data_IF_861542399655
#
_entry.id   IF_861542399655
#
_cell.length_a   1.000
_cell.length_b   1.000
_cell.length_c   1.000
_cell.angle_alpha   90.00
_cell.angle_beta   90.00
_cell.angle_gamma   90.00
#
_symmetry.space_group_name_H-M   'P 1'
#
loop_
_entity.id
_entity.type
_entity.pdbx_description
1 polymer ?
#
# COMPACT_ATOMS: atom_id res chain seq x y z
N UNK A 1 4.38 1.42 -10.15
CA UNK A 1 5.45 2.35 -10.53
C UNK A 1 6.04 1.74 -9.06
N UNK A 2 7.55 1.15 -9.64
CA UNK A 2 8.59 0.60 -8.72
C UNK A 2 9.29 1.99 -8.48
N UNK A 3 8.83 2.96 -6.82
CA UNK A 3 9.90 3.82 -6.96
C UNK A 3 11.24 3.94 -6.69
N UNK A 4 11.60 4.43 -7.89
CA UNK A 4 13.17 4.46 -7.99
C UNK A 4 13.72 5.61 -7.53
N UNK A 5 14.59 5.48 -6.46
CA UNK A 5 15.36 6.46 -6.09
C UNK A 5 16.34 5.60 -5.28
N UNK A 6 17.84 6.64 -4.58
CA UNK A 6 19.29 5.96 -4.48
C UNK A 6 18.53 5.94 -3.10
N UNK A 7 17.46 5.83 -1.64
CA UNK A 7 17.14 5.45 -0.86
C UNK A 7 15.59 4.70 -1.14
N UNK A 8 15.82 4.00 -2.03
CA UNK A 8 14.72 2.69 -2.05
C UNK A 8 15.20 2.16 -1.49
N UNK A 9 14.25 1.14 -0.30
CA UNK A 9 14.80 -0.20 0.14
C UNK A 9 14.55 -1.40 -0.74
N UNK A 10 14.10 -1.43 -2.56
CA UNK A 10 14.81 -2.25 -3.15
C UNK A 10 16.40 -2.18 -3.47
N UNK A 11 16.85 -1.05 -2.96
CA UNK A 11 18.59 -1.48 -2.98
C UNK A 11 18.80 -2.43 -1.64
N UNK A 12 19.63 -3.66 -2.07
CA UNK A 12 19.98 -3.79 -1.40
C UNK A 12 21.07 -3.21 -0.76
N UNK A 13 22.19 -1.98 -0.89
CA UNK A 13 22.78 -1.45 0.20
C UNK A 13 21.95 -0.58 1.02
N UNK A 14 20.74 0.18 0.54
CA UNK A 14 19.97 1.37 0.79
C UNK A 14 19.42 0.25 2.49
N UNK A 15 18.91 -0.69 1.89
CA UNK A 15 18.34 -1.61 2.73
C UNK A 15 19.03 -2.02 4.20
N UNK A 16 20.56 -2.49 3.89
CA UNK A 16 21.53 -2.70 4.54
C UNK A 16 21.93 -1.63 5.94
N UNK A 17 21.83 -0.66 5.06
CA UNK A 17 22.10 0.87 5.67
C UNK A 17 21.09 0.71 6.82
N UNK A 18 20.21 0.68 6.03
CA UNK A 18 18.36 1.47 6.99
C UNK A 18 18.86 0.32 8.41
N UNK A 19 18.72 -0.71 7.80
CA UNK A 19 18.74 -2.45 8.93
C UNK A 19 19.76 -1.92 10.15
N UNK A 20 20.94 -1.61 9.60
CA UNK A 20 22.16 -1.34 10.85
C UNK A 20 21.96 -0.11 11.44
N UNK A 21 21.12 0.84 10.88
CA UNK A 21 21.20 1.98 11.36
C UNK A 21 19.80 2.01 12.61
N UNK A 22 18.96 0.90 12.36
CA UNK A 22 18.09 0.57 13.30
C UNK A 22 18.39 -0.25 14.37
N UNK A 23 19.31 -1.73 13.95
CA UNK A 23 19.73 -2.40 14.91
C UNK A 23 20.79 -1.67 15.54
N UNK A 24 21.54 -0.38 15.23
CA UNK A 24 22.73 0.20 16.02
C UNK A 24 22.22 1.42 16.78
N UNK A 25 20.63 1.58 16.23
CA UNK A 25 19.92 3.16 16.97
C UNK A 25 18.35 2.72 18.16
N UNK A 26 17.79 1.37 17.61
CA UNK A 26 17.07 0.77 18.30
C UNK A 26 17.43 -0.68 18.65
N UNK A 27 17.82 -1.15 19.19
CA UNK A 27 18.22 -2.45 19.72
C UNK A 27 17.47 -3.45 20.39
N UNK A 28 16.40 -3.14 20.69
CA UNK A 28 15.28 -3.35 20.99
C UNK A 28 14.37 -3.42 20.39
N UNK A 29 14.22 -3.17 19.24
CA UNK A 29 13.15 -2.96 18.27
C UNK A 29 13.04 -4.62 16.86
N UNK A 30 12.35 -4.87 17.11
CA UNK A 30 11.98 -5.94 16.79
C UNK A 30 11.81 -6.13 15.05
N UNK A 31 12.98 -6.07 14.56
CA UNK A 31 13.10 -5.64 12.61
C UNK A 31 12.67 -7.19 12.10
N UNK A 32 11.65 -6.79 11.18
CA UNK A 32 11.09 -7.93 10.03
C UNK A 32 11.45 -7.64 8.86
N UNK A 33 10.95 -8.48 8.08
CA UNK A 33 11.17 -7.95 6.49
C UNK A 33 9.41 -9.03 5.91
N UNK A 34 8.74 -8.13 5.49
CA UNK A 34 7.51 -8.47 4.86
C UNK A 34 7.38 -8.19 3.02
N UNK A 35 7.19 -9.63 2.17
CA UNK A 35 8.01 -9.45 0.97
C UNK A 35 8.61 -10.49 0.39
N UNK A 36 8.70 -10.57 -0.99
CA UNK A 36 8.99 -11.65 -1.80
C UNK A 36 10.78 -12.35 -1.80
N UNK A 37 11.40 -11.02 -1.78
CA UNK A 37 13.06 -11.11 -1.65
C UNK A 37 13.49 -12.24 -0.66
N UNK A 38 14.39 -13.19 -1.02
CA UNK A 38 15.31 -13.99 -0.19
C UNK A 38 16.59 -13.65 -0.40
N UNK A 39 17.01 -12.16 -0.78
CA UNK A 39 18.72 -11.87 -0.65
C UNK A 39 18.54 -11.08 1.05
N UNK A 40 17.62 -11.15 1.87
CA UNK A 40 17.18 -10.11 3.11
C UNK A 40 17.61 -11.56 4.28
N UNK A 41 19.04 -11.11 5.18
CA UNK A 41 19.03 -11.62 6.53
C UNK A 41 18.41 -11.26 7.69
N UNK A 42 17.04 -10.81 7.46
CA UNK A 42 16.10 -10.51 8.45
C UNK A 42 15.21 -11.45 8.81
N UNK A 43 14.00 -11.73 10.02
CA UNK A 43 13.24 -12.16 10.26
C UNK A 43 12.09 -12.16 9.15
N UNK A 44 11.64 -13.22 8.74
CA UNK A 44 10.59 -12.76 7.68
C UNK A 44 8.93 -13.15 8.60
N UNK A 45 8.53 -11.58 8.40
CA UNK A 45 6.93 -11.97 8.69
C UNK A 45 6.33 -12.92 8.07
N UNK A 46 5.01 -13.83 7.81
CA UNK A 46 4.16 -14.55 7.38
C UNK A 46 3.02 -13.72 8.27
N UNK A 47 1.91 -13.36 7.30
CA UNK A 47 0.55 -13.02 7.89
C UNK A 47 -0.42 -13.95 7.85
N UNK A 48 -1.24 -14.59 8.41
CA UNK A 48 -1.91 -15.54 8.63
C UNK A 48 -3.07 -15.12 7.79
N UNK A 49 -3.91 -16.10 6.85
CA UNK A 49 -4.96 -16.17 5.66
C UNK A 49 -6.16 -15.72 7.25
N UNK A 50 -6.13 -15.35 8.62
CA UNK A 50 -6.80 -15.11 9.42
C UNK A 50 -7.21 -13.39 8.96
N UNK A 51 -6.23 -12.65 9.06
CA UNK A 51 -6.11 -11.43 8.46
C UNK A 51 -6.12 -10.96 7.46
N UNK A 52 -6.08 -11.55 6.28
CA UNK A 52 -6.74 -11.45 5.05
C UNK A 52 -8.54 -11.66 5.04
N UNK A 53 -9.06 -12.34 5.90
CA UNK A 53 -10.70 -12.46 6.44
C UNK A 53 -11.04 -11.77 6.76
N UNK A 54 -10.48 -11.36 8.00
CA UNK A 54 -10.52 -10.12 8.52
C UNK A 54 -10.64 -8.55 7.87
N UNK A 55 -10.05 -8.61 6.88
CA UNK A 55 -9.32 -7.04 6.04
C UNK A 55 -10.28 -7.76 4.90
N UNK A 56 -10.87 -8.33 4.48
CA UNK A 56 -11.58 -8.60 3.33
C UNK A 56 -11.84 -7.87 2.57
N UNK A 57 -12.99 -6.54 3.26
CA UNK A 57 -13.32 -5.49 2.72
C UNK A 57 -12.29 -4.66 2.21
N UNK A 58 -11.92 -4.58 2.73
CA UNK A 58 -10.82 -3.36 1.77
C UNK A 58 -9.97 -4.02 1.06
N UNK A 59 -9.47 -5.62 1.35
CA UNK A 59 -8.14 -6.46 0.44
C UNK A 59 -9.34 -6.68 -0.74
N UNK A 60 -10.60 -6.90 -1.16
CA UNK A 60 -11.57 -7.08 -1.99
C UNK A 60 -11.34 -5.55 -2.57
N UNK A 61 -11.47 -4.70 -1.75
CA UNK A 61 -11.27 -2.92 -2.78
C UNK A 61 -10.14 -2.90 -3.52
N UNK A 62 -9.30 -3.52 -2.69
CA UNK A 62 -7.19 -3.33 -3.63
C UNK A 62 -7.26 -4.37 -4.74
N UNK A 63 -7.91 -5.48 -4.82
CA UNK A 63 -7.85 -5.93 -5.52
C UNK A 63 -8.94 -5.51 -6.76
N UNK A 64 -9.82 -5.60 -6.08
CA UNK A 64 -10.42 -4.80 -7.83
C UNK A 64 -9.77 -3.33 -8.17
N UNK A 65 -9.18 -2.48 -7.70
CA UNK A 65 -8.53 -1.35 -8.22
C UNK A 65 -7.72 -2.36 -9.02
N UNK A 66 -6.72 -3.02 -8.87
CA UNK A 66 -5.83 -3.46 -9.97
C UNK A 66 -6.16 -4.47 -10.86
N UNK A 67 -6.97 -4.94 -10.68
CA UNK A 67 -7.69 -6.04 -11.95
C UNK A 67 -8.40 -5.56 -13.19
N UNK A 68 -7.69 -5.59 -13.76
CA UNK A 68 -8.50 -5.00 -15.32
C UNK A 68 -9.66 -5.85 -15.72
N UNK A 69 -9.76 -6.79 -15.22
CA UNK A 69 -11.39 -7.55 -15.88
C UNK A 69 -12.11 -7.69 -14.22
N UNK A 70 -11.93 -8.03 -13.15
CA UNK A 70 -12.91 -7.74 -12.11
C UNK A 70 -13.02 -6.39 -11.25
N UNK A 71 -14.30 -5.39 -11.94
CA UNK A 71 -14.46 -4.06 -11.26
C UNK A 71 -15.42 -4.54 -9.79
N UNK A 72 -15.45 -5.47 -9.61
CA UNK A 72 -15.63 -5.63 -7.80
C UNK A 72 -15.32 -7.16 -7.51
N UNK A 73 -15.03 -7.28 -6.37
CA UNK A 73 -14.88 -8.25 -5.36
C UNK A 73 -15.66 -8.33 -4.32
N UNK A 74 -16.12 -9.55 -3.88
CA UNK A 74 -17.37 -9.95 -2.78
C UNK A 74 -16.23 -10.48 -1.51
N UNK A 75 -16.19 -9.86 -0.54
CA UNK A 75 -15.04 -10.09 0.26
C UNK A 75 -15.65 -11.33 1.05
N UNK A 76 -16.99 -12.02 0.61
CA UNK A 76 -17.22 -12.93 1.32
C UNK A 76 -16.49 -14.94 0.51
N UNK A 77 -15.71 -14.05 -0.57
CA UNK A 77 -14.85 -14.76 -1.06
C UNK A 77 -13.68 -15.14 -0.69
N UNK A 78 -12.96 -13.93 0.04
CA UNK A 78 -11.68 -14.23 0.48
C UNK A 78 -12.02 -14.76 1.85
N UNK A 79 -12.89 -14.63 2.67
CA UNK A 79 -13.45 -15.32 3.92
C UNK A 79 -12.90 -16.94 4.03
N UNK A 80 -13.14 -17.38 2.87
CA UNK A 80 -13.11 -19.02 2.91
C UNK A 80 -11.84 -19.36 2.26
N UNK A 81 -10.95 -18.94 2.25
CA UNK A 81 -9.90 -19.32 1.10
C UNK A 81 -8.67 -19.26 2.40
N UNK A 82 -8.02 -20.52 1.51
CA UNK A 82 -6.37 -20.92 1.88
C UNK A 82 -5.32 -20.15 1.36
N UNK A 83 -4.10 -20.31 0.85
CA UNK A 83 -3.23 -19.74 0.64
C UNK A 83 -3.52 -20.60 -1.07
N UNK A 84 -3.48 -21.32 -1.02
CA UNK A 84 -3.53 -22.34 -2.20
C UNK A 84 -4.71 -21.47 -3.04
N UNK A 85 -6.01 -21.57 -2.21
CA UNK A 85 -7.19 -21.41 -2.86
C UNK A 85 -6.97 -19.51 -3.49
N UNK A 86 -6.18 -18.50 -2.80
CA UNK A 86 -6.10 -17.12 -2.76
C UNK A 86 -4.73 -17.23 -3.72
N UNK A 87 -3.75 -17.84 -3.44
CA UNK A 87 -3.09 -17.62 -5.13
C UNK A 87 -3.99 -17.86 -6.14
N UNK A 88 -4.48 -19.09 -6.41
CA UNK A 88 -5.47 -19.73 -7.50
C UNK A 88 -6.39 -18.58 -7.63
N UNK A 89 -7.11 -17.33 -6.90
CA UNK A 89 -8.19 -16.59 -7.14
C UNK A 89 -7.07 -15.34 -7.41
N UNK A 90 -5.99 -14.84 -7.13
CA UNK A 90 -5.07 -13.85 -7.55
C UNK A 90 -4.39 -14.11 -9.09
N UNK A 91 -4.31 -15.16 -9.39
CA UNK A 91 -3.95 -15.67 -11.10
C UNK A 91 -5.05 -15.54 -11.58
N UNK A 92 -6.31 -16.23 -11.45
CA UNK A 92 -7.69 -16.00 -11.81
C UNK A 92 -7.95 -14.59 -11.97
N UNK A 93 -7.73 -13.71 -11.09
CA UNK A 93 -7.97 -12.17 -11.34
C UNK A 93 -6.93 -11.28 -12.28
N UNK A 94 -5.94 -11.83 -11.92
CA UNK A 94 -5.14 -10.61 -12.33
C UNK A 94 -4.72 -10.93 -14.01
N UNK A 95 -4.63 -12.48 -14.24
CA UNK A 95 -4.25 -12.94 -15.32
C UNK A 95 -5.58 -12.61 -16.70
N UNK A 96 -5.30 -12.96 -17.58
CA UNK A 96 -5.77 -12.66 -19.63
C UNK A 96 -7.46 -12.81 -18.97
N UNK A 97 -8.61 -11.64 -19.15
CA UNK A 97 -9.63 -12.55 -19.67
C UNK A 97 -9.85 -13.05 -20.54
N UNK A 98 -10.82 -14.16 -20.36
CA UNK A 98 -11.45 -15.30 -20.77
C UNK A 98 -12.33 -14.14 -22.45
N UNK A 99 -12.71 -15.30 -23.47
CA UNK A 99 -13.08 -14.56 -24.68
C UNK A 99 -14.57 -14.39 -24.30
N UNK A 100 -15.38 -14.49 -23.36
CA UNK A 100 -17.04 -13.83 -22.94
C UNK A 100 -16.68 -12.97 -22.09
N UNK A 101 -15.45 -13.03 -21.13
CA UNK A 101 -15.11 -12.02 -20.30
C UNK A 101 -14.54 -10.60 -20.97
N UNK A 102 -13.70 -10.74 -21.95
CA UNK A 102 -13.24 -9.61 -22.83
C UNK A 102 -14.27 -8.71 -23.86
N UNK A 103 -15.68 -9.57 -24.46
CA UNK A 103 -16.48 -9.03 -25.13
C UNK A 103 -17.27 -8.57 -24.17
N UNK A 104 -17.84 -9.27 -23.10
CA UNK A 104 -18.71 -8.49 -22.10
C UNK A 104 -18.25 -6.88 -21.77
N UNK A 105 -16.53 -6.89 -21.46
CA UNK A 105 -16.04 -5.68 -21.09
C UNK A 105 -16.08 -4.78 -22.09
N UNK A 106 -15.69 -5.56 -23.51
CA UNK A 106 -15.95 -4.20 -24.70
C UNK A 106 -17.53 -3.68 -24.82
N UNK A 107 -18.37 -4.82 -24.69
CA UNK A 107 -20.05 -3.83 -25.21
C UNK A 107 -20.01 -3.02 -23.88
N UNK A 108 -19.76 -3.46 -22.88
CA UNK A 108 -20.03 -2.71 -21.29
C UNK A 108 -19.10 -0.73 -21.89
N UNK A 109 -18.16 -0.84 -22.18
CA UNK A 109 -17.41 -0.12 -22.38
C UNK A 109 -18.16 0.79 -24.09
N UNK A 110 -18.49 -0.27 -25.37
CA UNK A 110 -18.79 0.55 -26.05
C UNK A 110 -20.61 1.45 -25.47
N UNK A 111 -21.30 0.72 -24.44
CA UNK A 111 -22.48 1.52 -23.67
C UNK A 111 -22.15 2.41 -23.08
N UNK A 112 -21.37 2.46 -22.16
CA UNK A 112 -20.43 3.86 -21.53
C UNK A 112 -20.25 4.54 -22.38
N UNK A 113 -19.94 4.40 -22.91
CA UNK A 113 -19.52 5.71 -24.19
C UNK A 113 -20.84 6.61 -24.93
N UNK A 114 -21.45 5.68 -24.66
CA UNK A 114 -23.22 5.72 -25.40
C UNK A 114 -24.09 6.26 -24.45
N UNK A 115 -23.68 6.49 -22.84
CA UNK A 115 -24.30 7.26 -21.65
C UNK A 115 -25.59 5.94 -21.63
N UNK A 116 -25.10 5.19 -21.93
CA UNK A 116 -26.19 3.78 -21.54
C UNK A 116 -26.34 3.24 -20.06
N UNK A 117 -25.23 3.30 -18.89
CA UNK A 117 -24.41 2.61 -18.15
C UNK A 117 -25.22 1.88 -17.41
N UNK A 118 -26.44 2.65 -16.41
CA UNK A 118 -27.44 2.63 -15.36
C UNK A 118 -28.95 1.35 -15.83
N UNK A 119 -29.07 0.90 -17.32
CA UNK A 119 -29.85 0.21 -17.51
C UNK A 119 -29.78 -1.10 -17.89
N UNK A 120 -28.10 -1.44 -18.16
CA UNK A 120 -27.79 -2.36 -18.78
C UNK A 120 -26.97 -3.45 -18.04
N UNK A 121 -26.13 -2.94 -16.97
CA UNK A 121 -25.79 -3.32 -15.55
C UNK A 121 -27.03 -4.25 -15.08
N UNK A 122 -28.31 -3.50 -14.97
CA UNK A 122 -29.44 -4.69 -14.02
C UNK A 122 -29.57 -5.60 -14.94
N UNK A 123 -29.75 -5.51 -16.06
CA UNK A 123 -30.13 -6.44 -17.36
C UNK A 123 -29.39 -7.99 -17.72
N UNK A 124 -28.08 -7.61 -17.19
CA UNK A 124 -26.96 -8.43 -17.22
C UNK A 124 -26.71 -9.63 -16.71
N UNK A 125 -27.90 -9.76 -14.82
CA UNK A 125 -27.18 -10.84 -14.23
C UNK A 125 -27.02 -11.98 -14.65
N UNK A 126 -27.62 -12.33 -15.61
CA UNK A 126 -27.39 -13.49 -16.30
C UNK A 126 -26.59 -13.91 -17.73
N UNK A 127 -25.74 -14.87 -17.75
CA UNK A 127 -24.72 -14.62 -19.00
C UNK A 127 -25.87 -15.44 -20.00
N UNK A 128 -26.45 -15.87 -20.09
CA UNK A 128 -27.57 -16.31 -20.95
C UNK A 128 -28.32 -15.11 -21.66
N UNK A 129 -28.77 -13.82 -20.99
CA UNK A 129 -29.14 -12.68 -21.69
C UNK A 129 -28.38 -11.84 -22.56
N UNK A 130 -26.48 -11.86 -22.25
CA UNK A 130 -25.55 -11.12 -22.72
C UNK A 130 -25.44 -12.18 -24.23
N UNK A 131 -25.48 -13.52 -23.89
CA UNK A 131 -25.06 -14.48 -25.40
C UNK A 131 -26.44 -13.89 -26.27
N UNK A 132 -27.93 -13.70 -25.71
CA UNK A 132 -28.85 -13.39 -26.87
C UNK A 132 -28.58 -12.41 -27.27
N UNK A 133 -27.97 -10.89 -26.29
CA UNK A 133 -27.95 -9.41 -26.95
C UNK A 133 -26.65 -9.73 -27.92
N UNK A 134 -25.41 -10.44 -27.35
CA UNK A 134 -24.45 -11.01 -28.77
C UNK A 134 -25.08 -11.52 -29.67
N UNK A 135 -25.46 -12.83 -29.81
CA UNK A 135 -26.45 -13.03 -31.16
C UNK A 135 -26.70 -12.15 -31.55
N UNK A 136 -28.09 -11.19 -31.19
CA UNK A 136 -28.47 -10.06 -31.98
C UNK A 136 -27.51 -9.13 -33.05
N UNK A 137 -26.10 -8.98 -32.36
CA UNK A 137 -25.26 -8.24 -32.37
C UNK A 137 -23.93 -8.83 -33.07
N UNK A 138 -24.54 -9.55 -33.90
CA UNK A 138 -23.07 -10.84 -35.06
C UNK A 138 -21.76 -10.16 -35.12
N UNK A 139 -21.84 -8.80 -35.54
CA UNK A 139 -19.98 -8.05 -35.79
C UNK A 139 -19.44 -8.05 -34.34
N UNK A 140 -19.90 -7.52 -33.35
CA UNK A 140 -18.64 -7.64 -32.66
C UNK A 140 -18.09 -8.80 -31.68
N UNK A 141 -19.40 -9.77 -31.58
CA UNK A 141 -18.99 -11.32 -31.25
C UNK A 141 -17.76 -12.02 -32.32
N UNK A 142 -18.42 -11.73 -33.70
CA UNK A 142 -17.09 -12.28 -34.28
C UNK A 142 -15.84 -11.65 -34.42
N UNK A 143 -15.85 -10.16 -34.01
CA UNK A 143 -14.40 -9.29 -34.24
C UNK A 143 -13.63 -10.32 -32.71
N UNK A 144 -14.20 -10.21 -31.85
CA UNK A 144 -13.29 -10.69 -30.71
C UNK A 144 -13.24 -12.37 -30.73
N UNK A 145 -14.23 -13.31 -31.35
CA UNK A 145 -13.95 -14.37 -31.53
C UNK A 145 -12.76 -14.58 -32.90
N UNK A 146 -12.14 -13.70 -33.49
CA UNK A 146 -11.19 -13.52 -34.58
C UNK A 146 -9.91 -13.65 -34.24
N UNK A 147 -10.18 -12.27 -33.17
CA UNK A 147 -9.03 -12.10 -32.27
C UNK A 147 -8.82 -12.95 -31.40
N UNK A 148 -9.42 -13.69 -30.71
CA UNK A 148 -8.90 -14.74 -29.75
C UNK A 148 -8.39 -16.16 -30.36
N UNK A 149 -8.77 -16.52 -31.86
CA UNK A 149 -8.77 -17.78 -32.45
C UNK A 149 -7.85 -17.57 -33.85
N UNK A 150 -7.18 -16.26 -34.13
CA UNK A 150 -6.89 -16.35 -35.20
C UNK A 150 -5.45 -15.09 -35.05
N UNK A 151 -5.83 -14.04 -34.40
CA UNK A 151 -4.81 -13.40 -33.93
C UNK A 151 -3.28 -13.74 -33.28
N UNK A 152 -2.48 -14.18 -33.94
CA UNK A 152 -1.36 -14.88 -33.11
C UNK A 152 -0.54 -14.20 -32.32
N UNK A 153 -0.59 -12.89 -32.51
CA UNK A 153 0.48 -11.56 -31.47
C UNK A 153 -0.70 -11.39 -30.73
N UNK A 154 -1.89 -11.54 -30.51
CA UNK A 154 -3.02 -11.17 -29.22
C UNK A 154 -2.93 -12.41 -28.45
N UNK A 155 -3.39 -13.49 -28.96
CA UNK A 155 -2.58 -14.72 -28.20
C UNK A 155 -1.39 -14.36 -27.71
N UNK A 156 -0.22 -14.45 -28.23
CA UNK A 156 1.36 -14.31 -27.39
C UNK A 156 0.98 -13.27 -26.24
N UNK A 157 0.49 -11.97 -26.32
CA UNK A 157 0.00 -10.85 -25.40
C UNK A 157 -0.60 -12.19 -24.25
N UNK A 158 -2.01 -12.51 -24.93
CA UNK A 158 -2.44 -12.95 -23.64
C UNK A 158 -1.99 -14.33 -22.54
N UNK A 159 -0.92 -14.99 -23.48
CA UNK A 159 0.02 -15.91 -22.80
C UNK A 159 1.13 -15.29 -21.84
N UNK A 160 1.69 -14.58 -22.16
CA UNK A 160 2.36 -13.64 -21.83
C UNK A 160 1.74 -12.61 -19.82
N UNK A 161 0.86 -12.38 -20.43
CA UNK A 161 0.01 -11.91 -19.69
C UNK A 161 -0.43 -13.24 -18.04
N UNK A 162 -0.42 -14.29 -18.89
CA UNK A 162 -1.26 -15.35 -18.25
C UNK A 162 0.72 -15.73 -17.19
N UNK A 163 1.29 -15.65 -17.87
CA UNK A 163 2.87 -15.97 -17.34
C UNK A 163 3.36 -14.84 -16.53
N UNK A 164 3.10 -13.83 -16.64
CA UNK A 164 3.26 -12.95 -15.37
C UNK A 164 2.52 -13.21 -14.68
N UNK A 165 1.11 -13.34 -14.44
CA UNK A 165 -0.17 -13.70 -13.29
C UNK A 165 0.36 -15.10 -12.72
N UNK A 166 1.00 -16.00 -13.48
CA UNK A 166 1.32 -17.00 -12.77
C UNK A 166 2.85 -17.03 -11.69
N UNK A 167 3.94 -16.24 -12.62
CA UNK A 167 4.80 -16.02 -11.90
C UNK A 167 4.81 -14.71 -10.65
N UNK A 168 3.93 -14.04 -10.55
CA UNK A 168 3.84 -13.14 -9.35
C UNK A 168 2.90 -13.03 -8.16
N UNK A 169 1.65 -14.66 -8.77
CA UNK A 169 0.87 -15.18 -8.04
C UNK A 169 0.81 -16.36 -7.34
N UNK A 170 1.87 -17.27 -7.85
CA UNK A 170 2.17 -18.98 -7.47
C UNK A 170 1.94 -18.87 -5.90
N UNK A 171 1.76 -20.33 -5.92
CA UNK A 171 1.59 -20.56 -4.16
C UNK A 171 3.02 -20.19 -3.61
N UNK A 172 4.10 -20.64 -4.49
CA UNK A 172 5.35 -20.28 -3.97
C UNK A 172 5.61 -18.93 -3.71
N UNK A 173 5.26 -17.69 -4.08
CA UNK A 173 4.98 -16.42 -4.37
C UNK A 173 4.36 -16.27 -2.98
N UNK A 174 3.20 -16.84 -2.93
CA UNK A 174 2.16 -16.08 -1.89
C UNK A 174 2.59 -16.59 -0.57
N UNK A 175 3.14 -17.65 -0.77
CA UNK A 175 3.30 -18.55 0.47
C UNK A 175 4.72 -18.01 1.33
N UNK A 176 5.27 -17.08 1.26
CA UNK A 176 6.13 -16.13 1.44
C UNK A 176 6.07 -15.44 2.17
N UNK A 177 4.87 -14.96 1.98
CA UNK A 177 3.94 -13.66 3.01
C UNK A 177 2.65 -14.32 3.35
N UNK A 178 2.11 -14.64 3.09
CA UNK A 178 1.01 -15.89 3.70
C UNK A 178 1.06 -17.10 4.16
N UNK A 179 0.61 -17.42 4.92
CA UNK A 179 -0.03 -19.00 6.04
C UNK A 179 -1.34 -19.08 6.54
N UNK A 180 -1.32 -20.72 6.14
CA UNK A 180 -2.83 -20.88 6.34
C UNK A 180 -3.11 -20.81 8.16
N UNK A 181 -2.22 -21.46 8.73
CA UNK A 181 -1.95 -20.97 10.06
C UNK A 181 -1.65 -20.22 10.82
N UNK A 182 -1.55 -19.68 12.22
CA UNK A 182 -1.32 -18.45 12.90
C UNK A 182 -0.14 -18.82 13.27
N UNK A 183 0.98 -17.81 12.34
CA UNK A 183 2.03 -17.55 12.65
C UNK A 183 2.49 -15.91 13.36
N UNK A 184 2.40 -15.58 14.24
CA UNK A 184 2.79 -14.32 14.97
C UNK A 184 4.26 -14.24 15.24
N UNK A 185 5.16 -13.80 14.33
CA UNK A 185 6.65 -13.27 14.45
C UNK A 185 6.85 -11.87 15.21
N UNK A 186 5.47 -11.18 15.28
CA UNK A 186 5.53 -9.81 16.19
C UNK A 186 5.70 -10.21 17.39
N UNK A 187 6.64 -9.38 17.92
CA UNK A 187 6.84 -9.59 19.70
C UNK A 187 6.49 -7.72 20.28
N UNK A 188 6.58 -8.37 21.17
CA UNK A 188 6.11 -6.92 22.06
C UNK A 188 7.23 -5.68 22.16
N UNK A 189 6.46 -4.48 22.28
CA UNK A 189 7.57 -3.38 21.61
C UNK A 189 7.26 -2.44 20.39
N UNK A 190 8.52 -2.30 19.85
CA UNK A 190 8.72 -1.74 18.51
C UNK A 190 8.91 -2.62 17.33
N UNK A 191 7.83 -3.08 16.59
CA UNK A 191 8.14 -3.71 15.80
C UNK A 191 8.43 -2.94 13.77
N UNK A 192 9.69 -2.89 13.80
CA UNK A 192 10.14 -2.36 12.18
C UNK A 192 9.93 -3.34 11.12
N UNK A 193 8.83 -2.77 10.39
CA UNK A 193 8.27 -4.00 9.52
C UNK A 193 8.86 -3.13 7.82
N UNK A 194 9.73 -3.88 7.41
CA UNK A 194 10.51 -3.55 5.80
C UNK A 194 9.62 -3.88 4.62
N UNK A 195 9.12 -3.73 4.01
CA UNK A 195 8.01 -4.24 2.81
C UNK A 195 8.98 -3.59 1.66
N UNK A 196 8.26 -4.73 0.71
CA UNK A 196 8.50 -4.37 -0.85
C UNK A 196 6.74 -3.95 -1.57
N UNK A 197 6.18 -4.13 -0.52
CA UNK A 197 4.46 -4.93 -0.96
C UNK A 197 3.91 -3.69 -1.78
N UNK A 198 4.47 -2.26 -1.60
CA UNK A 198 4.11 -1.08 -1.41
C UNK A 198 3.73 -0.72 -3.13
N UNK A 199 4.51 -1.94 -4.06
CA UNK A 199 4.08 -1.39 -5.93
C UNK A 199 2.86 -2.05 -5.45
N UNK A 200 2.02 -2.20 -7.23
CA UNK A 200 0.98 -2.32 -7.65
C UNK A 200 0.77 -3.59 -7.35
N UNK A 201 1.77 -4.48 -7.24
CA UNK A 201 1.52 -6.00 -7.41
C UNK A 201 0.94 -6.55 -5.98
N UNK A 202 1.58 -5.98 -5.25
CA UNK A 202 1.50 -6.50 -3.34
C UNK A 202 0.93 -5.59 -2.29
N UNK A 203 0.19 -4.21 -2.90
CA UNK A 203 0.05 -2.83 -2.23
C UNK A 203 -1.44 -3.79 -1.62
N UNK A 204 -2.42 -4.45 -1.82
CA UNK A 204 -3.29 -5.25 -1.81
C UNK A 204 -3.12 -5.74 -0.12
N UNK A 205 -1.57 -6.29 0.26
CA UNK A 205 -1.49 -7.06 1.44
C UNK A 205 -1.32 -6.02 2.56
N UNK A 206 -1.19 -4.82 2.20
CA UNK A 206 -0.79 -3.67 3.49
C UNK A 206 -2.00 -3.76 4.79
N UNK A 207 -3.31 -3.78 3.76
CA UNK A 207 -3.87 -4.00 5.10
C UNK A 207 -3.92 -5.40 6.28
N UNK A 208 -3.38 -6.53 5.64
CA UNK A 208 -3.17 -7.62 5.91
C UNK A 208 -2.24 -7.61 6.90
N UNK A 209 -1.41 -6.93 6.89
CA UNK A 209 -0.02 -6.59 7.98
C UNK A 209 -0.19 -6.07 8.95
N UNK A 210 -1.11 -4.98 8.82
CA UNK A 210 -1.95 -4.19 9.58
C UNK A 210 -2.58 -5.16 10.84
N UNK A 211 -3.93 -5.83 9.63
CA UNK A 211 -4.92 -6.61 10.83
C UNK A 211 -3.96 -7.70 11.65
N UNK A 212 -2.84 -7.97 10.98
CA UNK A 212 -1.99 -9.07 11.70
C UNK A 212 -1.32 -8.45 13.00
N UNK A 213 -1.15 -7.64 12.36
CA UNK A 213 -0.59 -6.34 14.14
C UNK A 213 -1.51 -6.14 14.93
N UNK A 214 -2.37 -5.67 14.64
CA UNK A 214 -3.72 -5.32 15.44
C UNK A 214 -4.14 -6.82 16.17
N UNK A 215 -4.59 -8.17 15.58
CA UNK A 215 -4.42 -9.49 16.11
C UNK A 215 -3.85 -10.03 17.28
N UNK A 216 -2.28 -9.33 16.73
CA UNK A 216 -1.35 -10.05 17.90
C UNK A 216 -1.14 -9.24 19.36
N UNK A 217 -1.04 -7.80 18.84
CA UNK A 217 -1.55 -6.80 20.15
C UNK A 217 -2.73 -6.03 20.83
N UNK A 218 -2.66 -5.82 21.68
CA UNK A 218 -2.98 -4.82 22.57
C UNK A 218 -2.43 -3.55 22.87
N UNK A 219 -1.12 -3.52 22.99
CA UNK A 219 -0.11 -2.33 22.71
C UNK A 219 1.05 -2.44 22.16
N UNK A 220 1.75 -1.88 21.39
CA UNK A 220 2.61 -1.68 19.98
C UNK A 220 2.76 -0.64 19.27
N UNK A 221 3.64 -0.82 18.53
CA UNK A 221 3.99 0.34 17.08
C UNK A 221 4.63 -0.45 16.21
N UNK A 222 3.80 -0.41 15.19
CA UNK A 222 4.44 -0.88 13.92
C UNK A 222 4.40 0.24 13.06
N UNK A 223 6.05 0.35 12.60
CA UNK A 223 6.61 1.46 11.51
C UNK A 223 6.44 0.46 9.68
N UNK A 224 5.87 1.19 8.58
CA UNK A 224 5.79 0.90 7.47
C UNK A 224 6.54 1.86 7.15
N UNK A 225 7.79 1.18 5.85
CA UNK A 225 8.69 2.13 5.38
C UNK A 225 7.73 2.76 4.27
N UNK A 226 6.66 2.45 3.93
CA UNK A 226 6.02 3.04 2.31
C UNK A 226 4.46 3.59 2.92
N UNK A 227 3.88 4.03 2.15
CA UNK A 227 2.44 4.15 1.77
C UNK A 227 2.48 3.05 0.04
N UNK A 228 1.23 2.31 0.28
CA UNK A 228 0.73 1.66 -0.94
C UNK A 228 0.71 2.72 -1.89
N UNK A 229 0.68 2.55 -3.29
CA UNK A 229 0.97 2.94 -4.74
C UNK A 229 -0.65 4.12 -4.70
N UNK A 230 -0.31 5.39 -4.48
CA UNK A 230 -1.12 5.96 -4.02
C UNK A 230 -2.80 6.15 -5.23
N UNK A 231 -2.40 5.67 -6.14
CA UNK A 231 -2.86 6.27 -7.80
C UNK A 231 -3.44 4.90 -8.15
N UNK A 232 -3.32 4.48 -6.88
CA UNK A 232 -3.80 2.61 -7.27
C UNK A 232 -4.82 2.22 -6.22
N UNK A 233 -4.06 2.44 -4.91
CA UNK A 233 -4.71 2.12 -3.82
C UNK A 233 -5.06 3.71 -2.43
N UNK A 234 -5.77 4.44 -3.16
CA UNK A 234 -6.06 5.71 -2.61
C UNK A 234 -7.19 5.18 -1.47
N UNK A 235 -8.35 4.33 -1.09
CA UNK A 235 -9.04 3.88 -0.54
C UNK A 235 -7.98 2.24 0.61
N UNK A 236 -7.01 2.42 0.16
CA UNK A 236 -6.19 1.61 1.06
C UNK A 236 -5.63 2.59 2.19
N UNK A 237 -5.21 3.86 1.12
CA UNK A 237 -4.85 4.86 2.22
C UNK A 237 -5.33 5.37 3.46
N UNK A 238 -6.48 5.59 2.90
CA UNK A 238 -7.71 6.15 3.78
C UNK A 238 -8.22 5.47 4.72
N UNK A 239 -8.41 3.74 4.84
CA UNK A 239 -8.73 2.91 5.34
C UNK A 239 -7.24 3.05 6.55
N UNK A 240 -6.36 2.92 5.73
CA UNK A 240 -4.76 3.43 7.08
C UNK A 240 -4.81 4.26 7.73
N UNK A 241 -5.12 5.32 7.20
CA UNK A 241 -5.59 6.40 7.77
C UNK A 241 -6.43 6.67 9.37
N UNK A 242 -7.56 5.67 8.79
CA UNK A 242 -8.60 5.73 10.15
C UNK A 242 -8.90 4.73 11.11
N UNK A 243 -7.94 4.05 11.20
CA UNK A 243 -8.32 2.62 11.41
C UNK A 243 -7.39 2.46 13.16
N UNK A 244 -6.27 3.13 13.11
CA UNK A 244 -5.25 2.69 14.34
C UNK A 244 -6.28 3.41 15.39
N UNK A 245 -7.06 4.12 15.09
CA UNK A 245 -7.95 4.62 16.11
C UNK A 245 -9.02 3.80 16.99
N UNK A 246 -8.92 2.38 16.58
CA UNK A 246 -10.01 1.48 17.14
C UNK A 246 -9.18 0.47 17.98
N UNK A 247 -7.87 0.78 18.19
CA UNK A 247 -7.43 -0.26 19.30
C UNK A 247 -6.82 0.49 20.56
N UNK A 248 -6.87 1.02 21.23
CA UNK A 248 -6.12 1.42 22.23
C UNK A 248 -4.71 0.72 22.42
N UNK A 249 -3.65 1.60 22.45
CA UNK A 249 -2.38 1.47 22.55
C UNK A 249 -1.41 0.77 21.40
N UNK A 250 -2.16 0.96 20.12
CA UNK A 250 -1.73 0.18 19.38
C UNK A 250 -1.42 1.62 18.33
N UNK A 251 -0.25 1.60 17.71
CA UNK A 251 0.25 2.79 17.10
C UNK A 251 0.68 2.46 15.64
N UNK A 252 0.34 2.90 14.71
CA UNK A 252 0.57 2.93 12.86
C UNK A 252 1.64 4.13 13.01
N UNK A 253 2.88 4.07 12.11
CA UNK A 253 4.09 5.29 11.76
C UNK A 253 4.40 4.59 10.71
N UNK A 254 4.42 5.79 9.59
CA UNK A 254 4.46 5.85 8.07
C UNK A 254 5.50 6.36 7.80
N UNK A 255 6.55 6.14 6.97
CA UNK A 255 7.30 6.94 5.83
C UNK A 255 6.92 7.48 4.86
N UNK A 256 6.89 8.46 4.52
CA UNK A 256 6.32 9.05 3.28
C UNK A 256 7.21 9.96 2.80
N UNK A 257 7.75 9.78 1.51
CA UNK A 257 8.99 10.11 0.94
C UNK A 257 8.41 11.02 0.07
N UNK A 258 8.90 12.83 0.58
CA UNK A 258 8.18 13.88 -0.06
C UNK A 258 8.38 14.13 -1.52
N UNK A 259 9.49 13.33 -2.46
CA UNK A 259 9.84 13.23 -3.48
C UNK A 259 8.65 13.16 -4.43
N UNK A 260 8.10 12.24 -4.26
CA UNK A 260 7.09 12.04 -5.18
C UNK A 260 5.59 12.09 -4.49
N UNK A 261 5.17 13.56 -4.67
CA UNK A 261 3.60 13.56 -4.52
C UNK A 261 2.50 13.00 -4.73
N UNK A 262 1.63 12.43 -4.11
CA UNK A 262 0.66 11.71 -5.16
C UNK A 262 -0.44 12.86 -5.58
N UNK A 263 -0.40 12.45 -7.06
CA UNK A 263 -1.30 12.89 -7.77
C UNK A 263 -2.80 13.29 -7.92
N UNK A 264 -3.32 12.06 -6.59
CA UNK A 264 -4.45 11.33 -6.50
C UNK A 264 -5.37 12.52 -5.15
N UNK A 265 -5.85 13.65 -5.35
CA UNK A 265 -6.20 14.80 -4.46
C UNK A 265 -6.59 13.46 -3.32
N UNK A 266 -7.62 12.52 -3.22
CA UNK A 266 -8.09 11.72 -1.57
C UNK A 266 -6.58 11.64 -1.20
N UNK A 267 -5.91 11.14 -1.60
CA UNK A 267 -4.80 10.82 -1.18
C UNK A 267 -3.97 11.85 -0.76
N UNK A 268 -4.05 13.09 -0.92
CA UNK A 268 -3.63 14.41 -0.62
C UNK A 268 -4.07 14.83 0.39
N UNK A 269 -5.08 14.78 0.99
CA UNK A 269 -6.23 14.86 1.88
C UNK A 269 -5.48 13.81 2.98
N UNK A 270 -5.73 12.02 2.38
CA UNK A 270 -5.16 11.51 4.00
C UNK A 270 -3.42 11.60 4.19
N UNK A 271 -2.58 12.25 3.53
CA UNK A 271 -1.45 12.43 3.87
C UNK A 271 -1.53 13.71 5.24
N UNK A 272 -2.32 14.96 4.21
CA UNK A 272 -2.42 16.16 5.07
C UNK A 272 -3.06 15.78 6.41
N UNK A 273 -4.12 14.76 7.01
CA UNK A 273 -4.29 14.66 7.82
C UNK A 273 -3.58 13.85 8.62
N UNK A 274 -2.99 12.76 8.52
CA UNK A 274 -1.82 12.20 9.14
C UNK A 274 -0.87 13.31 9.89
N UNK A 275 -0.60 14.27 8.68
CA UNK A 275 0.81 15.51 9.01
C UNK A 275 0.29 16.54 9.93
N UNK A 276 -1.28 17.01 10.07
CA UNK A 276 -2.03 17.82 10.84
C UNK A 276 -2.45 17.20 12.07
N UNK A 277 -2.06 16.36 12.59
CA UNK A 277 -2.32 15.74 13.83
C UNK A 277 -1.17 15.70 14.55
N UNK A 278 0.27 14.54 14.43
CA UNK A 278 0.82 14.24 14.98
C UNK A 278 2.04 14.12 13.91
N UNK A 279 3.61 14.31 13.72
CA UNK A 279 4.49 13.78 12.41
C UNK A 279 5.61 14.60 12.78
N UNK A 280 6.66 13.70 12.31
CA UNK A 280 8.43 13.79 12.48
C UNK A 280 8.57 14.34 11.10
N UNK A 281 8.97 15.48 10.89
CA UNK A 281 9.82 16.18 9.60
C UNK A 281 10.95 16.08 9.44
N UNK A 282 11.86 15.42 8.71
CA UNK A 282 13.15 15.13 8.70
C UNK A 282 13.98 16.35 7.22
N UNK A 283 13.30 16.18 6.18
CA UNK A 283 13.38 16.90 5.16
C UNK A 283 12.24 16.68 4.24
N UNK A 284 12.02 17.66 3.37
CA UNK A 284 10.65 18.02 2.41
C UNK A 284 11.11 18.82 1.41
N UNK A 285 10.38 18.23 0.25
CA UNK A 285 10.16 19.03 -0.90
C UNK A 285 9.45 19.87 -1.05
N UNK A 286 9.85 21.17 -1.52
CA UNK A 286 9.02 22.20 -1.42
C UNK A 286 7.98 22.53 -1.37
N UNK A 287 7.04 21.53 -3.13
CA UNK A 287 6.40 21.40 -3.17
C UNK A 287 5.24 20.48 -2.76
N UNK A 288 5.51 19.82 -1.83
CA UNK A 288 5.51 18.56 -1.38
C UNK A 288 5.18 19.58 0.60
N UNK A 289 5.36 20.24 0.41
CA UNK A 289 5.31 21.53 2.06
C UNK A 289 4.05 22.19 1.73
N UNK A 290 4.25 23.04 0.58
CA UNK A 290 3.30 23.83 0.41
C UNK A 290 1.36 22.84 -0.17
N UNK A 291 1.70 22.01 -0.73
CA UNK A 291 0.57 20.97 -0.40
C UNK A 291 -0.14 20.44 0.64
N UNK A 292 0.63 20.31 1.53
CA UNK A 292 0.20 19.44 2.76
C UNK A 292 0.07 21.07 4.23
N UNK A 293 0.45 22.33 3.40
CA UNK A 293 0.31 22.86 4.72
C UNK A 293 -0.72 24.42 4.01
N UNK A 294 -1.03 24.32 2.75
CA UNK A 294 -1.70 25.35 1.94
C UNK A 294 -3.06 25.92 2.82
N UNK A 295 -3.74 24.80 3.76
CA UNK A 295 -4.67 25.84 4.66
C UNK A 295 -4.00 26.05 6.28
N UNK A 296 -2.50 26.15 5.95
CA UNK A 296 -1.45 26.74 6.96
C UNK A 296 -1.90 28.10 7.18
N UNK A 297 -1.75 28.61 8.89
CA UNK A 297 -1.50 30.44 8.73
C UNK A 297 0.03 30.79 8.19
N UNK A 298 -0.40 31.93 7.45
CA UNK A 298 1.00 32.83 7.20
C UNK A 298 1.68 32.83 8.18
N UNK A 299 1.51 32.77 9.56
CA UNK A 299 2.74 32.73 10.88
C UNK A 299 2.88 31.72 10.64
N UNK A 300 2.38 29.96 10.86
CA UNK A 300 2.38 28.58 10.53
C UNK A 300 3.90 28.75 9.29
N UNK A 301 3.58 29.43 8.66
CA UNK A 301 4.52 28.85 6.92
C UNK A 301 5.54 29.56 7.42
N UNK A 302 6.12 31.16 7.62
CA UNK A 302 7.25 31.24 8.53
C UNK A 302 7.89 30.57 9.04
N UNK A 303 7.11 30.53 10.26
CA UNK A 303 7.93 29.64 11.15
C UNK A 303 8.60 28.10 10.32
N UNK A 304 7.73 27.65 10.12
CA UNK A 304 8.70 26.26 9.27
C UNK A 304 9.59 26.52 8.11
N UNK A 305 9.42 27.49 7.73
CA UNK A 305 10.50 28.03 6.71
C UNK A 305 11.80 28.11 7.52
N UNK A 306 11.61 29.09 8.50
CA UNK A 306 12.59 29.40 9.44
C UNK A 306 13.51 28.16 9.74
N UNK A 307 12.69 27.05 10.81
CA UNK A 307 12.78 25.88 11.31
C UNK A 307 13.39 25.47 9.95
N UNK A 308 13.27 24.95 8.74
CA UNK A 308 13.85 24.27 7.54
C UNK A 308 15.00 24.94 7.43
N UNK A 309 15.40 26.10 7.54
CA UNK A 309 16.32 26.93 7.51
C UNK A 309 17.59 26.27 8.58
N UNK A 310 17.59 26.40 10.03
CA UNK A 310 17.42 26.31 11.41
C UNK A 310 18.89 25.02 10.96
N UNK A 311 17.82 24.00 10.37
CA UNK A 311 18.07 22.53 10.21
C UNK A 311 18.69 22.41 9.15
N UNK A 312 19.15 23.17 7.84
CA UNK A 312 19.88 23.13 6.76
C UNK A 312 21.29 23.57 7.03
N UNK A 313 21.08 24.46 8.26
CA UNK A 313 22.80 25.22 8.36
C UNK A 313 23.20 24.46 9.35
N UNK A 314 22.49 23.98 10.52
CA UNK A 314 23.15 23.05 11.30
C UNK A 314 23.45 21.49 10.86
N UNK A 315 22.62 20.95 9.98
CA UNK A 315 23.17 19.87 9.07
C UNK A 315 24.09 19.95 8.22
N UNK A 316 24.90 21.22 8.00
CA UNK A 316 26.03 21.44 6.96
C UNK A 316 26.91 21.21 8.37
N UNK A 317 26.87 21.58 9.19
CA UNK A 317 27.96 21.45 10.55
C UNK A 317 27.96 19.85 11.58
N UNK A 318 27.00 18.71 10.25
CA UNK A 318 27.07 17.43 10.77
C UNK A 318 26.18 17.05 11.82
N UNK A 319 25.38 17.87 12.74
CA UNK A 319 24.08 17.66 13.28
C UNK A 319 23.17 16.80 12.47
N UNK A 320 22.38 16.55 12.96
CA UNK A 320 20.73 16.16 12.35
C UNK A 320 19.78 16.39 13.07
N UNK A 321 18.87 17.20 12.46
CA UNK A 321 17.49 17.87 12.84
C UNK A 321 16.17 17.37 12.34
N UNK A 322 15.45 17.32 12.88
CA UNK A 322 14.18 17.24 12.70
C UNK A 322 12.84 17.77 12.99
N UNK A 323 11.98 18.03 12.14
CA UNK A 323 10.73 18.90 13.40
C UNK A 323 9.67 17.83 14.32
N UNK A 324 9.33 17.79 14.85
CA UNK A 324 8.27 17.07 15.50
C UNK A 324 7.13 18.20 15.36
N UNK A 325 5.73 17.90 15.27
CA UNK A 325 4.98 18.65 15.38
C UNK A 325 3.51 17.04 16.28
N UNK A 326 2.61 18.19 16.97
CA UNK A 326 1.90 17.07 18.07
C UNK A 326 0.86 18.32 18.22
N UNK A 327 -0.10 18.20 17.83
CA UNK A 327 -1.30 19.57 17.63
C UNK A 327 -2.22 19.13 19.03
N UNK A 328 -1.86 17.98 19.66
CA UNK A 328 -2.53 17.88 21.01
C UNK A 328 -1.37 18.49 22.35
N UNK A 329 -0.06 19.30 22.48
CA UNK A 329 0.76 19.39 23.25
C UNK A 329 0.25 21.01 22.82
N UNK A 330 1.08 21.69 24.01
CA UNK A 330 0.97 23.09 24.71
C UNK A 330 1.96 23.34 23.44
N UNK A 331 3.03 23.15 23.32
CA UNK A 331 4.38 23.37 22.38
C UNK A 331 3.60 22.13 20.91
N UNK A 332 2.96 23.26 19.86
CA UNK A 332 2.57 22.08 18.92
C UNK A 332 3.86 21.65 17.95
N UNK A 333 4.75 22.58 17.78
CA UNK A 333 5.49 22.20 16.97
C UNK A 333 6.90 22.35 17.53
N UNK A 334 8.35 21.80 17.28
CA UNK A 334 9.52 21.47 17.71
C UNK A 334 10.54 21.46 17.21
N UNK A 335 11.63 22.42 17.19
CA UNK A 335 12.58 21.83 16.59
C UNK A 335 13.56 20.56 17.56
N UNK A 336 13.85 19.17 17.40
CA UNK A 336 14.36 18.49 17.99
C UNK A 336 16.25 18.40 17.17
N UNK A 337 17.03 18.31 18.28
CA UNK A 337 18.59 17.94 17.86
C UNK A 337 18.82 16.24 18.09
N UNK A 338 19.50 15.91 16.93
CA UNK A 338 19.73 14.23 17.31
C UNK A 338 21.39 14.90 17.27
N UNK A 339 21.90 15.08 18.43
CA UNK A 339 23.60 15.10 18.07
C UNK A 339 24.13 13.76 18.27
N UNK A 340 25.16 13.37 17.77
CA UNK A 340 26.05 12.14 17.92
C UNK A 340 26.28 11.92 19.03
N UNK A 341 25.68 10.62 19.53
CA UNK A 341 25.73 9.78 20.76
C UNK A 341 24.60 10.12 21.90
N UNK A 342 23.39 10.77 21.67
CA UNK A 342 22.19 11.02 22.63
C UNK A 342 21.09 9.81 22.20
N UNK A 343 20.96 9.52 21.78
CA UNK A 343 20.02 8.76 20.76
C UNK A 343 18.92 8.02 22.09
N UNK A 344 19.58 8.29 23.23
CA UNK A 344 18.39 7.95 24.44
C UNK A 344 17.28 8.85 24.18
N UNK A 345 17.31 10.14 23.91
CA UNK A 345 16.04 10.91 23.85
C UNK A 345 15.22 10.94 22.18
N UNK A 346 15.71 9.95 21.49
CA UNK A 346 14.70 9.10 20.52
C UNK A 346 13.66 8.40 21.44
N UNK A 347 14.42 7.37 22.10
CA UNK A 347 13.58 6.77 23.03
C UNK A 347 12.44 7.13 23.85
N UNK A 348 12.95 8.51 24.44
CA UNK A 348 12.04 9.29 25.23
C UNK A 348 10.87 10.13 24.33
N UNK A 349 11.05 10.34 23.24
CA UNK A 349 10.17 11.06 22.11
C UNK A 349 9.16 9.96 21.49
N UNK A 350 9.97 8.73 21.50
CA UNK A 350 8.67 7.52 20.70
C UNK A 350 8.17 7.40 21.99
N UNK A 351 8.37 7.38 23.58
CA UNK A 351 7.58 7.21 24.40
C UNK A 351 6.66 8.41 24.77
N UNK A 352 6.67 9.70 24.35
CA UNK A 352 5.77 10.44 24.33
C UNK A 352 5.03 10.59 23.02
N UNK A 353 5.54 10.37 21.72
CA UNK A 353 4.87 10.54 20.54
C UNK A 353 4.03 9.42 20.59
N UNK A 354 3.73 7.98 20.88
CA UNK A 354 3.20 6.76 21.04
C UNK A 354 2.54 6.25 22.20
#
# INVERSE_FOLDING_TARGET
MNRKGKLSLNNPETFDMLLKLVNKKLPEANTMYFGVREDLNVERLLASMESVKEAADIVAEALAAISEKVRKIKPEKLKNMNVEDFSNFLVKIMGPPSTLKDMSMRLQKGIEKRGGATKFIASMASVTRLIEYLLTGAKGFFIVIKQHAFDKEFKEKLKEKEEEAKSLYSYDVIGKMLADEEETPFREGVNVVFTDCFGRNYGFLIPVIIQEFLRTFNEGIIVLDDLPQPDVYSKVIQWIVNRPDEVEGCKLALFVPSAYLPTVEECVDSVRKMVSEKCIVFDMNSDFFHTLHERASATVHAWLYEKFFEMEEKRREGECYFIHHDAFEEVNWEVISLRKGKIERLRGIFRRIF
#
